data_IF_067868988248
#
_entry.id   IF_067868988248
#
_cell.length_a   1.000
_cell.length_b   1.000
_cell.length_c   1.000
_cell.angle_alpha   90.00
_cell.angle_beta   90.00
_cell.angle_gamma   90.00
#
_symmetry.space_group_name_H-M   'P 1'
#
loop_
_entity.id
_entity.type
_entity.pdbx_description
1 polymer ?
#
# COMPACT_ATOMS: atom_id res chain seq x y z
N UNK A 1 20.42 -26.63 -6.00
CA UNK A 1 19.68 -27.55 -5.15
C UNK A 1 18.30 -26.87 -6.26
N UNK A 2 17.71 -26.21 -7.23
CA UNK A 2 17.11 -26.14 -8.12
C UNK A 2 16.65 -27.30 -9.22
N UNK A 3 18.31 -27.23 -9.60
CA UNK A 3 18.13 -28.59 -10.79
C UNK A 3 17.89 -30.24 -10.45
N UNK A 4 17.96 -30.37 -8.78
CA UNK A 4 17.97 -31.91 -8.28
C UNK A 4 16.56 -32.29 -7.77
N UNK A 5 15.44 -30.80 -7.42
CA UNK A 5 14.25 -31.28 -7.05
C UNK A 5 13.16 -31.23 -7.44
N UNK A 6 13.27 -30.23 -8.89
CA UNK A 6 12.78 -29.23 -9.72
C UNK A 6 11.52 -28.15 -8.91
N UNK A 7 11.91 -28.10 -7.45
CA UNK A 7 11.41 -26.67 -6.51
C UNK A 7 11.72 -25.62 -7.03
N UNK A 8 10.67 -24.92 -7.37
CA UNK A 8 10.88 -23.29 -7.41
C UNK A 8 11.40 -22.79 -5.91
N UNK A 9 11.98 -22.03 -5.67
CA UNK A 9 12.55 -20.81 -4.28
C UNK A 9 11.24 -20.02 -4.72
N UNK A 10 10.36 -19.89 -4.30
CA UNK A 10 9.14 -18.06 -3.99
C UNK A 10 9.89 -16.87 -2.80
N UNK A 11 10.81 -17.46 -2.00
CA UNK A 11 11.51 -16.04 -1.35
C UNK A 11 12.89 -16.46 -0.91
N UNK A 12 13.81 -15.70 -0.90
CA UNK A 12 15.28 -15.86 -0.78
C UNK A 12 15.61 -14.66 -0.45
N UNK A 13 16.49 -14.75 1.10
CA UNK A 13 17.23 -13.61 1.94
C UNK A 13 16.46 -12.28 1.78
N UNK A 14 15.13 -12.28 2.19
CA UNK A 14 14.27 -11.23 2.26
C UNK A 14 14.31 -10.58 3.61
N UNK A 15 15.16 -9.13 3.79
CA UNK A 15 15.10 -8.81 5.27
C UNK A 15 14.27 -7.27 5.22
N UNK A 16 12.82 -6.99 6.17
CA UNK A 16 12.51 -5.67 6.07
C UNK A 16 11.97 -5.14 7.55
N UNK A 17 11.38 -4.11 7.65
CA UNK A 17 11.00 -4.03 8.64
C UNK A 17 9.78 -2.79 8.10
N UNK A 18 8.55 -2.62 8.55
CA UNK A 18 7.35 -1.98 8.73
C UNK A 18 7.44 -0.95 9.85
N UNK A 19 7.22 -0.06 9.83
CA UNK A 19 6.99 1.13 11.60
C UNK A 19 5.18 0.90 11.19
N UNK A 20 4.99 1.24 12.63
CA UNK A 20 3.50 1.63 12.57
C UNK A 20 2.32 2.96 11.83
N UNK A 21 1.76 2.18 11.34
CA UNK A 21 1.13 3.26 10.32
C UNK A 21 1.59 3.25 9.39
N UNK A 22 2.53 2.59 8.68
CA UNK A 22 3.71 2.70 7.64
C UNK A 22 2.46 2.09 6.71
N UNK A 23 2.07 2.38 5.47
CA UNK A 23 2.13 1.78 4.30
C UNK A 23 3.18 0.98 3.58
N UNK A 24 3.78 0.27 3.74
CA UNK A 24 4.89 -1.02 2.87
C UNK A 24 4.41 -1.54 1.80
N UNK A 25 4.87 -1.09 0.66
CA UNK A 25 4.81 -1.86 -0.76
C UNK A 25 5.76 -2.67 -0.77
N UNK A 26 5.04 -3.81 -1.68
CA UNK A 26 5.76 -5.24 -2.19
C UNK A 26 5.24 -5.32 -3.89
N UNK A 27 5.83 -4.70 -4.84
CA UNK A 27 5.99 -4.81 -6.18
C UNK A 27 7.30 -5.33 -7.10
N UNK A 28 6.09 -5.80 -8.01
CA UNK A 28 7.41 -6.62 -8.73
C UNK A 28 6.56 -7.82 -9.87
N UNK A 29 6.85 -8.16 -11.00
CA UNK A 29 6.28 -9.20 -11.73
C UNK A 29 5.62 -10.36 -11.40
N UNK A 30 4.90 -10.89 -12.42
CA UNK A 30 3.94 -12.19 -12.41
C UNK A 30 5.35 -12.96 -11.63
N UNK A 31 5.33 -14.10 -10.67
CA UNK A 31 5.87 -15.04 -10.42
C UNK A 31 7.09 -14.64 -9.31
N UNK A 32 7.80 -13.38 -9.42
CA UNK A 32 8.84 -12.69 -8.67
C UNK A 32 8.48 -13.14 -6.77
N UNK A 33 7.30 -13.60 -6.37
CA UNK A 33 7.36 -14.16 -4.96
C UNK A 33 6.59 -13.57 -4.43
N UNK A 34 5.95 -12.05 -4.22
CA UNK A 34 5.11 -11.51 -3.51
C UNK A 34 4.11 -12.27 -2.88
N UNK A 35 3.08 -13.20 -3.77
CA UNK A 35 2.17 -13.67 -2.89
C UNK A 35 2.57 -14.61 -1.66
N UNK A 36 3.75 -15.51 -2.18
CA UNK A 36 4.68 -16.69 -1.20
C UNK A 36 4.83 -15.64 0.18
N UNK A 37 5.69 -14.21 -0.13
CA UNK A 37 6.08 -13.76 0.85
C UNK A 37 5.23 -13.36 2.44
N UNK A 38 3.92 -12.68 1.53
CA UNK A 38 3.07 -11.95 2.00
C UNK A 38 2.39 -13.45 3.17
N UNK A 39 2.18 -14.56 2.66
CA UNK A 39 1.31 -15.59 2.64
C UNK A 39 2.23 -16.45 3.96
N UNK A 40 3.62 -16.25 3.76
CA UNK A 40 4.99 -16.68 5.13
C UNK A 40 4.84 -15.18 6.31
N UNK A 41 4.51 -13.75 5.77
CA UNK A 41 4.60 -13.00 6.59
C UNK A 41 3.17 -13.46 8.01
N UNK A 42 1.84 -14.00 7.45
CA UNK A 42 0.77 -14.17 7.81
C UNK A 42 1.15 -15.61 8.37
N UNK A 43 2.41 -16.59 8.38
CA UNK A 43 2.39 -18.02 8.12
C UNK A 43 1.44 -18.87 7.71
N UNK A 44 0.84 -18.35 6.87
CA UNK A 44 -0.59 -19.44 5.74
C UNK A 44 0.59 -20.12 5.26
N UNK A 45 1.61 -20.26 4.66
CA UNK A 45 3.13 -20.80 4.42
C UNK A 45 3.63 -20.90 5.16
N UNK A 46 4.37 -21.90 5.88
CA UNK A 46 5.43 -21.90 6.94
C UNK A 46 6.81 -21.71 6.10
N UNK A 47 7.12 -20.62 6.26
CA UNK A 47 8.75 -20.74 6.00
C UNK A 47 10.00 -21.50 6.25
N UNK A 48 11.15 -21.99 5.22
CA UNK A 48 11.87 -22.73 5.29
C UNK A 48 12.75 -22.40 6.78
N UNK A 49 13.09 -20.71 6.75
CA UNK A 49 14.13 -20.15 7.75
C UNK A 49 13.56 -19.03 7.92
N UNK A 50 14.27 -18.52 8.61
CA UNK A 50 14.05 -16.77 9.06
C UNK A 50 13.24 -16.70 9.88
N UNK A 51 12.72 -15.43 10.44
CA UNK A 51 12.12 -14.97 11.57
C UNK A 51 10.85 -13.58 10.89
N UNK A 52 9.65 -13.59 11.32
CA UNK A 52 8.49 -12.86 11.78
C UNK A 52 8.04 -12.31 13.13
N UNK A 53 8.58 -11.43 12.58
CA UNK A 53 8.33 -10.37 14.19
C UNK A 53 7.27 -9.51 13.82
N UNK A 54 6.09 -9.45 14.93
CA UNK A 54 4.88 -8.59 14.80
C UNK A 54 4.77 -8.43 16.30
N UNK A 55 5.14 -6.63 16.70
CA UNK A 55 5.37 -6.07 17.95
C UNK A 55 6.32 -6.99 18.61
N UNK A 56 7.53 -6.95 18.31
CA UNK A 56 8.02 -7.91 18.76
C UNK A 56 8.07 -9.73 19.07
N UNK A 57 6.83 -10.09 19.12
CA UNK A 57 6.38 -11.83 19.02
C UNK A 57 7.13 -12.08 18.01
N UNK A 58 7.55 -13.48 17.82
CA UNK A 58 8.55 -14.11 16.72
C UNK A 58 7.17 -14.91 15.97
N UNK A 59 6.35 -14.82 15.45
CA UNK A 59 5.40 -15.80 14.53
C UNK A 59 5.78 -17.06 14.37
N UNK A 60 7.28 -17.30 14.23
CA UNK A 60 7.79 -18.91 13.67
C UNK A 60 7.97 -19.29 15.24
N UNK A 61 7.76 -18.87 16.06
CA UNK A 61 7.84 -19.82 17.44
C UNK A 61 6.60 -20.32 18.24
N UNK A 62 5.56 -19.11 17.86
CA UNK A 62 4.12 -19.73 18.45
C UNK A 62 3.78 -20.68 18.18
N UNK A 63 3.06 -21.50 18.75
CA UNK A 63 1.92 -22.64 18.75
C UNK A 63 0.87 -22.46 18.24
N UNK A 64 0.19 -22.95 17.72
CA UNK A 64 -1.37 -23.19 16.68
C UNK A 64 -2.14 -22.32 17.73
N UNK A 65 -2.13 -22.53 19.26
CA UNK A 65 -2.77 -21.28 19.14
C UNK A 65 -2.74 -20.08 19.42
N UNK A 66 -1.55 -20.20 19.80
CA UNK A 66 -0.94 -18.53 19.97
C UNK A 66 -1.28 -17.86 19.04
N UNK A 67 -0.77 -18.43 17.30
CA UNK A 67 -1.05 -18.40 16.09
C UNK A 67 -2.32 -18.12 15.42
N UNK A 68 -3.64 -18.51 16.39
CA UNK A 68 -4.87 -18.11 15.72
C UNK A 68 -4.92 -16.85 16.48
N UNK A 69 -5.22 -16.67 18.01
CA UNK A 69 -5.11 -15.86 18.39
C UNK A 69 -4.51 -14.43 17.69
N UNK A 70 -3.23 -14.75 17.73
CA UNK A 70 -2.85 -13.29 16.73
C UNK A 70 -3.26 -13.12 15.77
N UNK A 71 -3.83 -14.14 15.02
CA UNK A 71 -4.71 -13.66 13.14
C UNK A 71 -6.10 -13.68 13.98
N UNK A 72 -6.55 -13.73 14.80
CA UNK A 72 -7.84 -13.36 15.51
C UNK A 72 -8.37 -12.07 15.51
N UNK A 73 -7.51 -11.70 15.79
CA UNK A 73 -7.06 -10.18 16.74
C UNK A 73 -6.05 -9.07 16.01
N UNK A 74 -4.51 -9.08 15.61
CA UNK A 74 -3.93 -8.51 15.38
C UNK A 74 -3.77 -8.48 13.60
N UNK A 75 -4.06 -9.13 13.12
CA UNK A 75 -4.05 -9.31 11.79
C UNK A 75 -5.07 -9.56 11.04
N UNK A 76 -4.91 -8.67 9.55
CA UNK A 76 -6.05 -9.22 8.80
C UNK A 76 -5.43 -9.40 7.29
N UNK A 77 -6.54 -10.17 6.28
CA UNK A 77 -6.10 -9.95 5.10
C UNK A 77 -6.89 -9.73 3.81
N UNK A 78 -6.88 -9.35 3.14
CA UNK A 78 -7.57 -9.02 1.95
C UNK A 78 -6.86 -9.73 0.77
N UNK A 79 -7.87 -10.88 0.23
CA UNK A 79 -7.45 -11.38 -0.72
C UNK A 79 -7.72 -11.01 -2.34
N UNK A 80 -7.28 -11.29 -3.32
CA UNK A 80 -7.22 -11.16 -4.73
C UNK A 80 -8.76 -10.85 -5.20
N UNK A 81 -9.24 -12.03 -4.85
CA UNK A 81 -10.72 -12.50 -5.22
C UNK A 81 -11.45 -12.37 -4.09
N UNK A 82 -11.59 -11.72 -3.32
CA UNK A 82 -12.55 -11.19 -2.31
C UNK A 82 -12.54 -12.12 -1.46
N UNK A 83 -13.01 -13.53 -1.32
CA UNK A 83 -12.90 -14.71 -0.67
C UNK A 83 -14.52 -14.34 0.24
N UNK A 84 -15.03 -13.87 -0.14
CA UNK A 84 -16.31 -13.63 0.16
C UNK A 84 -17.70 -15.02 0.42
N UNK A 85 -18.15 -15.52 1.78
CA UNK A 85 -18.96 -16.24 1.97
C UNK A 85 -20.41 -15.61 0.75
N UNK A 86 -20.45 -16.71 -0.39
CA UNK A 86 -21.76 -16.37 -1.15
C UNK A 86 -22.93 -16.68 -0.55
N UNK A 87 -22.93 -17.71 -0.06
CA UNK A 87 -24.21 -17.76 1.09
C UNK A 87 -24.61 -17.18 2.01
N UNK A 88 -23.49 -16.48 2.68
CA UNK A 88 -23.96 -15.52 3.84
C UNK A 88 -24.43 -14.16 3.26
N UNK A 89 -25.33 -13.39 3.99
CA UNK A 89 -25.79 -11.64 3.54
C UNK A 89 -24.36 -11.01 3.79
N UNK A 90 -24.22 -9.78 3.33
CA UNK A 90 -23.03 -8.48 3.72
C UNK A 90 -22.75 -8.56 4.45
N UNK A 91 -23.65 -7.87 5.16
CA UNK A 91 -23.51 -8.01 7.09
C UNK A 91 -23.00 -9.06 7.50
N UNK A 92 -23.42 -10.27 7.24
CA UNK A 92 -23.02 -11.76 7.57
C UNK A 92 -21.33 -11.80 7.19
N UNK A 93 -20.99 -11.25 6.09
CA UNK A 93 -19.63 -11.27 6.25
C UNK A 93 -18.84 -10.49 6.62
N UNK A 94 -19.22 -9.37 6.92
CA UNK A 94 -18.26 -8.16 7.74
C UNK A 94 -18.76 -8.77 8.94
N UNK A 95 -19.45 -9.35 9.30
CA UNK A 95 -19.95 -9.69 11.07
C UNK A 95 -18.75 -11.30 11.12
N UNK A 96 -18.17 -11.73 10.44
CA UNK A 96 -17.36 -12.96 10.32
C UNK A 96 -16.47 -13.50 11.32
N UNK A 97 -15.17 -12.54 11.03
CA UNK A 97 -14.42 -12.52 11.70
C UNK A 97 -14.50 -11.97 13.82
N UNK A 98 -15.25 -11.19 13.95
CA UNK A 98 -16.63 -11.41 14.96
C UNK A 98 -17.14 -12.36 15.62
N UNK A 99 -17.40 -13.09 14.61
CA UNK A 99 -18.17 -14.50 15.04
C UNK A 99 -16.86 -15.40 15.74
N UNK A 100 -16.33 -15.50 14.85
CA UNK A 100 -14.97 -16.60 15.32
C UNK A 100 -14.33 -15.90 16.42
N UNK A 101 -14.52 -14.44 17.17
CA UNK A 101 -14.31 -13.89 18.26
C UNK A 101 -15.39 -14.83 18.95
N UNK A 102 -16.26 -14.96 18.70
CA UNK A 102 -17.43 -15.52 19.43
C UNK A 102 -18.23 -14.30 20.48
N UNK A 103 -18.26 -13.03 19.72
CA UNK A 103 -18.93 -11.74 20.20
C UNK A 103 -20.52 -11.95 20.14
N UNK A 104 -21.02 -11.80 20.99
CA UNK A 104 -22.43 -11.41 21.08
C UNK A 104 -23.20 -11.13 19.39
N UNK A 105 -24.11 -12.00 19.21
CA UNK A 105 -24.55 -11.69 17.57
C UNK A 105 -25.62 -10.28 17.45
N UNK A 106 -25.69 -9.49 18.16
CA UNK A 106 -26.27 -8.21 17.84
C UNK A 106 -24.87 -7.35 18.07
N UNK A 107 -24.45 -7.53 18.66
CA UNK A 107 -22.99 -6.34 19.39
C UNK A 107 -21.74 -6.44 17.91
N UNK A 108 -21.71 -8.01 17.16
CA UNK A 108 -21.17 -8.14 16.09
C UNK A 108 -21.79 -7.11 14.66
N UNK A 109 -23.02 -7.44 14.87
CA UNK A 109 -24.13 -6.83 13.64
C UNK A 109 -23.91 -5.24 13.49
N UNK A 110 -24.08 -4.54 14.84
CA UNK A 110 -23.93 -3.41 14.90
C UNK A 110 -22.72 -2.50 14.60
N UNK A 111 -21.85 -3.34 14.80
CA UNK A 111 -20.21 -3.01 14.88
C UNK A 111 -20.12 -3.33 12.64
N UNK A 112 -20.72 -4.29 12.61
CA UNK A 112 -20.62 -4.50 11.01
C UNK A 112 -21.05 -3.84 10.25
N UNK A 113 -22.46 -3.38 10.86
CA UNK A 113 -23.23 -1.94 10.41
C UNK A 113 -22.53 -1.09 10.06
N UNK A 114 -21.17 -0.66 11.43
CA UNK A 114 -20.52 1.01 11.51
C UNK A 114 -19.62 0.50 10.77
N UNK A 115 -18.99 -0.22 10.24
CA UNK A 115 -17.93 -0.59 9.53
C UNK A 115 -18.45 -0.49 8.01
N UNK A 116 -19.68 -1.13 7.14
CA UNK A 116 -20.44 -1.02 5.96
C UNK A 116 -20.70 0.32 5.84
N UNK A 117 -21.01 1.18 6.67
CA UNK A 117 -21.17 2.48 6.67
C UNK A 117 -20.21 3.38 5.87
N UNK A 118 -18.84 3.14 6.84
CA UNK A 118 -17.62 3.85 6.36
C UNK A 118 -17.00 3.16 5.02
N UNK A 119 -17.68 2.05 4.42
CA UNK A 119 -16.97 1.94 2.93
C UNK A 119 -17.91 1.63 2.10
N UNK A 120 -19.40 2.86 2.29
CA UNK A 120 -20.54 3.49 1.55
C UNK A 120 -21.43 2.42 1.65
N UNK A 121 -21.59 0.61 1.95
CA UNK A 121 -22.18 0.04 1.84
C UNK A 121 -23.34 -0.25 3.11
N UNK A 122 -24.18 0.65 3.26
CA UNK A 122 -24.72 -0.07 4.46
C UNK A 122 -26.24 -0.32 4.21
N UNK A 123 -26.75 0.29 2.87
CA UNK A 123 -27.95 -0.12 2.18
C UNK A 123 -28.28 -1.28 1.85
N UNK A 124 -26.82 -1.78 1.34
CA UNK A 124 -26.20 -3.52 0.91
C UNK A 124 -26.43 -4.38 1.65
N UNK A 125 -26.61 -4.12 3.27
CA UNK A 125 -26.12 -5.06 4.30
C UNK A 125 -26.75 -6.22 4.45
N UNK A 126 -27.81 -6.58 4.00
CA UNK A 126 -29.06 -7.48 3.44
C UNK A 126 -29.20 -8.47 2.30
N UNK A 127 -28.05 -7.81 1.17
CA UNK A 127 -27.97 -8.65 0.16
C UNK A 127 -27.14 -9.70 0.48
N UNK A 128 -27.20 -10.62 -0.87
CA UNK A 128 -26.11 -11.64 -1.04
C UNK A 128 -25.09 -11.13 -1.87
N UNK A 129 -23.47 -11.64 -1.72
CA UNK A 129 -22.29 -11.46 -3.00
C UNK A 129 -22.88 -10.75 -4.10
N UNK A 130 -23.55 -12.39 -4.85
CA UNK A 130 -23.61 -12.46 -6.20
C UNK A 130 -24.68 -10.91 -6.60
N UNK A 131 -25.43 -10.58 -5.55
CA UNK A 131 -26.16 -9.46 -6.37
C UNK A 131 -25.09 -7.78 -6.32
N UNK A 132 -24.34 -7.70 -5.82
CA UNK A 132 -23.29 -6.73 -6.02
C UNK A 132 -22.03 -6.79 -7.15
N UNK A 133 -21.76 -5.00 -7.44
CA UNK A 133 -20.62 -4.98 -8.39
C UNK A 133 -19.39 -5.50 -7.82
N UNK A 134 -18.38 -5.63 -8.52
CA UNK A 134 -16.89 -6.61 -8.08
C UNK A 134 -16.60 -5.31 -7.52
N UNK A 135 -16.77 -3.97 -7.78
CA UNK A 135 -16.29 -2.99 -6.48
C UNK A 135 -16.59 -2.99 -5.49
N UNK A 136 -18.72 -3.18 -5.24
CA UNK A 136 -18.49 -3.54 -4.15
C UNK A 136 -18.43 -5.02 -3.40
N UNK A 137 -18.29 -5.94 -4.22
CA UNK A 137 -17.75 -6.94 -3.43
C UNK A 137 -15.95 -6.95 -2.74
N UNK A 138 -15.32 -6.35 -3.45
CA UNK A 138 -14.10 -5.15 -3.14
C UNK A 138 -14.44 -4.61 -1.62
N UNK A 139 -15.31 -3.43 -1.71
CA UNK A 139 -15.64 -2.77 -0.51
C UNK A 139 -16.35 -3.90 0.70
N UNK A 140 -16.66 -5.15 0.44
CA UNK A 140 -16.87 -6.16 1.73
C UNK A 140 -16.15 -6.67 2.10
N UNK A 141 -15.55 -7.29 1.24
CA UNK A 141 -13.81 -7.81 1.70
C UNK A 141 -12.94 -6.79 2.40
N UNK A 142 -12.54 -5.37 2.23
CA UNK A 142 -12.22 -4.70 3.08
C UNK A 142 -12.99 -4.05 4.56
N UNK A 143 -13.81 -4.27 4.28
CA UNK A 143 -14.99 -3.99 5.25
C UNK A 143 -14.71 -5.44 6.31
N UNK A 144 -14.94 -6.58 5.97
CA UNK A 144 -14.55 -7.75 6.44
C UNK A 144 -12.93 -7.78 7.36
N UNK A 145 -12.27 -7.11 6.50
CA UNK A 145 -11.02 -7.15 7.10
C UNK A 145 -10.74 -5.98 7.95
N UNK A 146 -11.42 -5.08 8.04
CA UNK A 146 -11.52 -3.70 9.06
C UNK A 146 -12.25 -4.08 10.03
N UNK A 147 -13.46 -4.70 9.93
CA UNK A 147 -13.78 -5.25 11.27
C UNK A 147 -13.60 -6.15 12.56
N UNK A 148 -12.55 -6.44 12.28
CA UNK A 148 -11.69 -6.96 12.82
C UNK A 148 -10.76 -6.18 14.19
N UNK A 149 -10.72 -4.80 13.27
CA UNK A 149 -9.89 -3.66 14.15
C UNK A 149 -8.76 -3.80 14.20
N UNK A 150 -8.02 -4.66 13.33
CA UNK A 150 -6.31 -5.41 13.18
C UNK A 150 -5.65 -3.82 13.17
N UNK A 151 -4.06 -4.05 14.15
CA UNK A 151 -3.04 -3.46 14.12
C UNK A 151 -2.32 -3.62 13.00
N UNK A 152 -2.44 -4.65 12.30
CA UNK A 152 -1.84 -4.96 10.38
C UNK A 152 -2.46 -5.66 9.59
N UNK A 153 -2.69 -5.32 8.02
CA UNK A 153 -3.27 -5.51 7.54
C UNK A 153 -2.08 -5.78 6.75
N UNK A 154 -2.60 -7.08 5.54
CA UNK A 154 -2.32 -7.33 4.12
C UNK A 154 -3.30 -7.33 3.45
N UNK A 155 -3.33 -6.51 1.78
CA UNK A 155 -3.40 -6.66 0.61
C UNK A 155 -2.53 -7.64 -0.47
N UNK A 156 -3.34 -8.78 -0.45
CA UNK A 156 -2.46 -9.57 -2.05
C UNK A 156 -3.13 -9.05 -4.10
N UNK A 157 -2.58 -8.45 -4.18
CA UNK A 157 -3.60 -7.93 -5.00
C UNK A 157 -4.71 -7.16 -5.12
N UNK A 158 -4.95 -6.71 -4.22
CA UNK A 158 -6.77 -6.25 -4.25
C UNK A 158 -7.33 -5.81 -5.27
N UNK A 159 -6.70 -5.01 -6.16
CA UNK A 159 -7.34 -4.42 -7.32
C UNK A 159 -7.24 -5.11 -8.36
N UNK A 160 -6.63 -6.17 -8.31
CA UNK A 160 -6.02 -6.69 -9.90
C UNK A 160 -7.65 -6.82 -10.68
N UNK A 161 -8.53 -7.71 -10.24
CA UNK A 161 -9.51 -8.00 -11.29
C UNK A 161 -10.57 -6.75 -11.43
N UNK A 162 -10.08 -5.31 -10.83
CA UNK A 162 -11.01 -4.16 -11.34
C UNK A 162 -11.11 -3.64 -12.32
N UNK A 163 -12.08 -3.41 -12.82
CA UNK A 163 -11.93 -2.07 -13.77
C UNK A 163 -11.08 -1.17 -13.58
N UNK A 164 -10.74 0.11 -14.42
CA UNK A 164 -9.82 1.41 -13.95
C UNK A 164 -10.84 2.17 -13.04
N UNK A 165 -12.32 2.30 -13.23
CA UNK A 165 -12.48 3.34 -12.55
C UNK A 165 -13.05 2.81 -11.06
N UNK A 166 -13.55 1.77 -11.16
CA UNK A 166 -13.37 1.31 -9.54
C UNK A 166 -12.33 1.10 -9.16
N UNK A 167 -11.02 0.78 -9.43
CA UNK A 167 -9.49 0.58 -8.99
C UNK A 167 -9.60 1.87 -8.79
N UNK A 168 -9.52 3.40 -9.17
CA UNK A 168 -9.34 4.59 -8.96
C UNK A 168 -10.05 4.62 -7.48
N UNK A 169 -11.14 4.58 -7.38
CA UNK A 169 -12.40 5.08 -6.51
C UNK A 169 -11.94 4.18 -5.06
N UNK A 170 -11.53 2.76 -5.53
CA UNK A 170 -11.29 1.64 -4.30
C UNK A 170 -9.40 2.49 -3.72
N UNK A 171 -8.58 2.64 -4.31
CA UNK A 171 -7.73 3.35 -4.14
C UNK A 171 -7.81 4.72 -3.63
N UNK A 172 -8.83 5.59 -3.98
CA UNK A 172 -8.61 7.05 -3.43
C UNK A 172 -9.87 6.31 -1.39
N UNK A 173 -10.71 5.27 -1.46
CA UNK A 173 -10.89 5.05 -0.21
C UNK A 173 -9.97 4.90 0.95
N UNK A 174 -9.26 3.69 0.18
CA UNK A 174 -7.92 3.23 1.13
C UNK A 174 -6.94 4.17 1.49
N UNK A 175 -6.66 5.00 0.72
CA UNK A 175 -5.93 6.35 1.22
C UNK A 175 -6.64 7.28 2.31
N UNK A 176 -8.40 7.63 2.12
CA UNK A 176 -8.72 8.52 3.18
C UNK A 176 -8.96 7.78 4.33
N UNK A 177 -9.09 5.95 4.54
CA UNK A 177 -9.17 5.51 5.37
C UNK A 177 -7.81 5.27 6.57
N UNK A 178 -6.87 5.02 5.42
CA UNK A 178 -5.44 5.08 5.85
C UNK A 178 -5.18 6.65 7.03
N UNK A 179 -5.89 7.40 6.01
CA UNK A 179 -5.26 9.09 6.91
C UNK A 179 -6.35 8.98 8.19
N UNK A 180 -7.38 8.42 8.14
CA UNK A 180 -8.07 8.55 9.68
C UNK A 180 -7.55 7.11 10.11
N UNK A 181 -7.05 6.20 10.25
CA UNK A 181 -6.93 5.06 11.05
C UNK A 181 -5.71 4.79 11.24
N UNK A 182 -4.66 5.16 10.66
CA UNK A 182 -3.27 4.84 10.42
C UNK A 182 -2.70 3.32 10.97
N UNK A 183 -3.27 2.56 9.83
CA UNK A 183 -2.97 1.55 10.16
C UNK A 183 -1.62 0.97 9.41
N UNK A 184 -0.78 -0.31 9.70
CA UNK A 184 0.05 -0.66 9.51
C UNK A 184 -0.54 -1.79 8.42
N UNK A 185 0.23 -1.04 7.20
CA UNK A 185 -0.32 -2.19 5.55
C UNK A 185 1.02 -2.85 5.40
N UNK A 186 0.98 -3.88 4.94
CA UNK A 186 1.79 -4.98 3.56
C UNK A 186 1.00 -4.87 2.61
N UNK A 187 1.39 -4.12 1.30
CA UNK A 187 0.61 -4.23 0.11
C UNK A 187 1.13 -4.79 -1.06
N UNK A 188 0.43 -5.53 -1.20
CA UNK A 188 0.81 -6.11 -2.50
C UNK A 188 0.39 -5.67 -4.23
N UNK A 189 0.88 -5.22 -5.12
CA UNK A 189 0.68 -4.82 -6.68
C UNK A 189 1.70 -5.44 -7.38
N UNK A 190 1.18 -5.53 -8.51
CA UNK A 190 2.22 -5.43 -9.65
C UNK A 190 2.06 -3.80 -10.71
N UNK A 191 1.47 -3.23 -9.92
CA UNK A 191 1.37 -1.57 -10.78
C UNK A 191 1.74 -0.58 -10.21
N UNK A 192 2.62 0.12 -10.71
CA UNK A 192 3.60 0.82 -9.85
C UNK A 192 3.20 2.17 -9.71
N UNK A 193 2.11 2.76 -10.33
CA UNK A 193 0.76 3.80 -10.10
C UNK A 193 0.03 3.30 -8.57
N UNK A 194 -0.22 2.43 -8.72
CA UNK A 194 -0.64 1.87 -7.09
C UNK A 194 0.28 1.90 -5.92
N UNK A 195 1.20 1.33 -6.29
CA UNK A 195 2.45 1.66 -5.25
C UNK A 195 2.88 3.05 -4.98
N UNK A 196 3.26 4.01 -6.10
CA UNK A 196 3.44 5.14 -5.42
C UNK A 196 2.74 6.12 -4.78
N UNK A 197 1.22 6.05 -5.34
CA UNK A 197 -0.36 6.46 -4.56
C UNK A 197 -0.46 6.00 -3.60
N UNK A 198 -0.05 4.64 -2.71
CA UNK A 198 -0.32 3.75 -1.80
C UNK A 198 0.45 3.60 -0.38
N UNK A 199 2.02 3.70 -1.05
CA UNK A 199 3.12 3.33 -0.43
C UNK A 199 3.79 4.99 0.64
N UNK A 200 4.42 4.63 1.74
CA UNK A 200 5.39 5.25 2.08
C UNK A 200 6.46 4.52 1.85
N UNK A 201 7.01 3.74 1.63
CA UNK A 201 7.82 2.81 0.92
C UNK A 201 7.47 1.94 -0.05
N UNK A 202 8.26 1.28 -1.04
CA UNK A 202 8.47 0.53 -1.55
C UNK A 202 9.91 -0.74 -2.15
N UNK A 203 8.96 -2.16 -1.62
CA UNK A 203 10.35 -2.86 -2.23
C UNK A 203 9.99 -3.87 -3.49
N UNK A 204 10.97 -2.95 -4.34
CA UNK A 204 10.73 -3.90 -5.83
C UNK A 204 11.23 -5.66 -5.98
N UNK A 205 10.51 -6.64 -6.04
CA UNK A 205 10.60 -7.89 -5.77
C UNK A 205 11.02 -8.97 -7.40
N UNK A 206 12.04 -9.30 -7.04
CA UNK A 206 12.46 -10.13 -8.48
C UNK A 206 13.35 -11.16 -8.06
N UNK A 207 12.75 -12.61 -8.68
CA UNK A 207 13.58 -13.98 -8.43
C UNK A 207 12.97 -14.58 -7.04
N UNK A 208 11.98 -13.77 -6.29
CA UNK A 208 12.35 -14.26 -4.66
C UNK A 208 12.69 -13.33 -3.79
N UNK A 209 14.17 -12.35 -4.32
CA UNK A 209 14.74 -11.20 -3.55
C UNK A 209 14.09 -9.83 -3.73
N UNK A 210 14.56 -9.16 -2.59
CA UNK A 210 14.37 -7.64 -3.10
C UNK A 210 15.68 -6.85 -3.75
N UNK A 211 15.20 -6.24 -4.75
CA UNK A 211 16.05 -5.73 -5.57
C UNK A 211 16.32 -4.43 -5.40
N UNK A 212 15.40 -3.92 -4.74
CA UNK A 212 15.45 -2.19 -4.35
C UNK A 212 14.27 -2.38 -2.93
N UNK A 213 14.70 -1.44 -1.87
CA UNK A 213 13.66 -1.28 -0.83
C UNK A 213 13.94 0.94 -1.11
N UNK A 214 12.96 1.80 -0.78
CA UNK A 214 13.01 2.74 -0.70
C UNK A 214 11.99 3.70 -1.11
N UNK A 215 11.65 5.21 -0.67
CA UNK A 215 10.45 6.07 -1.00
C UNK A 215 10.01 6.05 -2.95
N UNK A 216 8.87 6.12 -3.14
CA UNK A 216 8.84 6.51 -4.57
C UNK A 216 9.75 7.18 -5.07
N UNK A 217 9.93 8.42 -4.54
CA UNK A 217 11.43 9.25 -5.30
C UNK A 217 12.46 8.87 -5.00
N UNK A 218 13.07 7.65 -3.84
CA UNK A 218 14.07 7.52 -4.40
C UNK A 218 14.40 6.28 -5.05
N UNK A 219 13.24 5.38 -5.46
CA UNK A 219 13.20 4.79 -6.65
C UNK A 219 13.19 5.08 -8.30
N UNK A 220 12.55 6.71 -8.40
CA UNK A 220 12.31 7.48 -9.47
C UNK A 220 13.93 8.18 -9.75
N UNK A 221 14.42 8.67 -8.59
CA UNK A 221 15.30 9.53 -8.69
C UNK A 221 16.78 8.51 -8.93
N UNK A 222 16.87 7.51 -8.03
CA UNK A 222 18.15 6.69 -7.93
C UNK A 222 17.50 4.78 -8.29
N UNK A 223 17.27 4.59 -9.24
CA UNK A 223 17.38 3.32 -9.84
C UNK A 223 18.11 2.53 -9.21
N UNK A 224 18.57 1.54 -8.59
CA UNK A 224 19.46 0.76 -8.19
C UNK A 224 19.79 -0.32 -9.76
N UNK A 225 18.96 -0.67 -9.85
CA UNK A 225 19.18 -1.27 -11.22
C UNK A 225 18.78 -1.34 -12.74
N UNK A 226 18.78 -1.94 -13.84
CA UNK A 226 18.03 -1.67 -14.64
C UNK A 226 16.64 -2.25 -14.97
N UNK A 227 16.44 -3.32 -14.35
CA UNK A 227 15.07 -3.94 -13.63
C UNK A 227 14.30 -2.77 -12.85
N UNK A 228 15.04 -2.21 -12.12
CA UNK A 228 13.81 -1.27 -11.38
C UNK A 228 13.87 0.34 -11.87
N UNK A 229 14.99 0.48 -12.99
CA UNK A 229 14.94 1.16 -14.21
C UNK A 229 13.65 1.17 -14.74
N UNK A 230 13.26 0.13 -15.20
CA UNK A 230 11.93 -0.23 -16.47
C UNK A 230 10.54 -0.15 -15.76
N UNK A 231 10.85 -0.27 -14.37
CA UNK A 231 9.54 0.32 -13.53
C UNK A 231 9.21 1.33 -13.28
N UNK A 232 10.18 2.53 -13.29
CA UNK A 232 10.14 4.01 -13.11
C UNK A 232 10.37 4.77 -14.15
N UNK A 233 10.49 4.20 -15.59
CA UNK A 233 10.58 4.63 -16.89
C UNK A 233 9.63 5.45 -17.49
N UNK A 234 8.34 5.09 -17.13
CA UNK A 234 7.20 5.92 -17.84
C UNK A 234 6.16 6.17 -16.65
N UNK A 235 7.20 6.63 -15.31
CA UNK A 235 5.63 6.82 -14.99
C UNK A 235 6.72 8.62 -14.76
N UNK A 236 5.13 9.40 -14.55
CA UNK A 236 5.14 11.21 -14.38
C UNK A 236 5.57 11.17 -12.79
N UNK A 237 7.09 11.70 -13.41
CA UNK A 237 7.68 12.17 -12.14
C UNK A 237 7.10 13.31 -11.31
N UNK A 238 6.52 14.38 -12.26
CA UNK A 238 5.86 15.33 -11.36
C UNK A 238 5.23 15.09 -10.54
N UNK A 239 4.40 13.59 -10.75
CA UNK A 239 3.18 13.02 -9.89
C UNK A 239 3.77 12.64 -8.62
N UNK A 240 5.05 12.48 -8.63
CA UNK A 240 5.96 11.60 -7.75
C UNK A 240 7.21 12.34 -6.79
N UNK A 241 7.83 13.26 -7.57
CA UNK A 241 8.56 14.00 -6.85
C UNK A 241 8.07 15.01 -5.79
N UNK A 242 8.03 15.42 -4.92
CA UNK A 242 7.85 16.65 -4.29
C UNK A 242 8.75 18.19 -4.62
N UNK A 243 8.37 19.32 -3.71
CA UNK A 243 9.15 20.49 -4.05
C UNK A 243 10.42 20.09 -3.42
N UNK A 244 10.61 19.51 -2.23
CA UNK A 244 12.07 19.31 -1.47
C UNK A 244 12.53 18.45 -2.26
N UNK A 245 12.60 17.35 -2.84
CA UNK A 245 13.39 16.49 -3.73
C UNK A 245 14.19 17.27 -5.39
N UNK A 246 13.21 18.42 -5.57
CA UNK A 246 14.06 18.67 -6.71
C UNK A 246 14.56 20.61 -6.31
N UNK A 247 14.20 20.92 -5.22
CA UNK A 247 14.67 22.17 -4.85
C UNK A 247 16.14 22.11 -4.91
N UNK A 248 16.91 23.58 -5.16
CA UNK A 248 18.34 23.84 -5.10
C UNK A 248 18.67 24.37 -3.57
N UNK A 249 19.33 24.17 -3.52
CA UNK A 249 20.05 24.60 -1.53
C UNK A 249 20.21 26.03 -1.61
N UNK A 250 19.77 26.64 -2.45
CA UNK A 250 20.01 28.26 -2.07
C UNK A 250 18.08 28.46 -2.89
N UNK A 251 17.63 29.49 -1.59
CA UNK A 251 16.98 30.38 -2.07
C UNK A 251 16.48 30.89 -3.34
N UNK A 252 15.08 31.11 -3.87
CA UNK A 252 15.22 31.93 -4.80
C UNK A 252 15.12 33.21 -4.86
N UNK A 253 14.67 34.03 -3.24
CA UNK A 253 14.25 35.15 -2.89
C UNK A 253 12.80 35.98 -3.26
N UNK A 254 11.99 34.32 -3.94
CA UNK A 254 10.54 34.56 -4.01
C UNK A 254 9.64 34.65 -3.45
N UNK A 255 8.65 35.41 -3.21
CA UNK A 255 7.56 35.82 -2.37
C UNK A 255 6.53 34.93 -2.27
N UNK A 256 6.55 34.17 -3.31
CA UNK A 256 5.78 32.63 -3.72
C UNK A 256 6.55 31.63 -2.96
N UNK A 257 6.07 31.24 -1.70
CA UNK A 257 6.35 29.68 -0.85
C UNK A 257 5.82 28.59 -1.09
N UNK A 258 6.30 27.10 -1.56
CA UNK A 258 5.71 26.11 -1.13
C UNK A 258 5.78 25.39 -0.55
N UNK A 259 5.39 24.28 0.09
CA UNK A 259 5.20 23.52 1.02
C UNK A 259 6.13 22.20 0.47
N UNK A 260 7.28 22.07 1.47
CA UNK A 260 8.11 20.81 0.69
C UNK A 260 7.71 19.58 0.85
N UNK A 261 6.78 19.22 0.80
CA UNK A 261 5.59 18.16 0.71
C UNK A 261 5.04 18.25 -0.51
N UNK A 262 4.33 19.30 -1.30
CA UNK A 262 3.90 19.48 -2.60
C UNK A 262 4.64 18.78 -3.70
N UNK A 263 3.67 18.22 -4.59
CA UNK A 263 4.00 17.99 -5.44
C UNK A 263 4.48 19.01 -7.12
N UNK A 264 5.57 17.68 -7.29
CA UNK A 264 6.18 19.06 -8.53
C UNK A 264 4.94 19.49 -9.65
N UNK A 265 3.98 18.47 -9.58
CA UNK A 265 2.79 18.45 -10.73
C UNK A 265 1.74 19.87 -10.00
N UNK A 266 2.01 20.46 -8.90
CA UNK A 266 0.87 21.44 -8.31
C UNK A 266 1.77 22.38 -8.36
N UNK A 267 3.09 22.29 -8.56
CA UNK A 267 3.91 23.83 -8.72
C UNK A 267 4.08 24.01 -9.84
N UNK A 268 4.23 23.13 -10.87
CA UNK A 268 4.05 23.30 -12.32
C UNK A 268 3.49 24.64 -12.79
N UNK A 269 2.32 24.78 -12.64
CA UNK A 269 1.36 25.56 -13.50
C UNK A 269 2.02 27.11 -12.82
N UNK A 270 2.21 27.21 -11.29
CA UNK A 270 2.71 28.67 -10.75
C UNK A 270 3.81 28.90 -11.54
N UNK A 271 4.84 27.68 -11.42
CA UNK A 271 6.13 27.85 -12.29
C UNK A 271 6.57 28.20 -14.17
N UNK A 272 4.84 28.00 -14.78
CA UNK A 272 4.91 28.10 -15.76
C UNK A 272 3.89 29.24 -16.06
N UNK A 273 3.22 30.07 -15.04
CA UNK A 273 2.70 31.21 -15.48
C UNK A 273 4.14 32.40 -15.03
N UNK A 274 3.24 33.53 -14.91
CA UNK A 274 4.19 35.19 -14.48
C UNK A 274 4.63 34.63 -13.20
N UNK A 275 4.23 34.07 -11.96
CA UNK A 275 4.68 33.91 -10.75
C UNK A 275 6.01 33.25 -10.70
N UNK A 276 6.90 33.41 -11.62
CA UNK A 276 8.26 33.05 -11.08
C UNK A 276 8.51 32.17 -10.85
N UNK A 277 10.16 32.14 -10.06
CA UNK A 277 10.60 30.98 -9.37
C UNK A 277 9.59 31.04 -8.15
N UNK A 278 9.59 29.57 -6.99
CA UNK A 278 9.23 29.35 -5.53
C UNK A 278 10.17 29.31 -4.40
N UNK A 279 10.29 29.80 -3.26
CA UNK A 279 10.70 29.28 -2.24
C UNK A 279 9.57 27.84 -1.50
N UNK A 280 10.56 26.92 -1.32
CA UNK A 280 10.39 25.69 -0.81
C UNK A 280 10.82 25.78 1.19
N UNK A 281 9.06 25.73 1.72
CA UNK A 281 9.41 25.88 3.62
C UNK A 281 9.27 23.99 4.02
N UNK A 282 9.80 23.98 5.06
CA UNK A 282 9.59 22.70 5.98
C UNK A 282 8.57 23.09 6.99
N UNK A 283 7.61 21.89 7.90
CA UNK A 283 7.07 22.28 8.51
C UNK A 283 6.94 22.83 9.28
N UNK A 284 7.72 23.98 9.96
CA UNK A 284 8.04 25.45 11.22
C UNK A 284 8.16 26.23 10.10
N UNK A 285 8.02 26.32 8.64
CA UNK A 285 7.73 27.69 7.81
C UNK A 285 9.37 27.97 7.73
N UNK A 286 10.44 27.50 7.58
CA UNK A 286 11.74 27.59 7.30
C UNK A 286 11.92 27.33 5.69
N UNK A 287 12.55 28.42 5.08
CA UNK A 287 12.76 28.10 3.99
C UNK A 287 14.21 27.07 4.00
N UNK A 288 14.01 26.33 3.23
CA UNK A 288 15.22 25.04 2.65
C UNK A 288 15.97 25.02 1.39
N UNK A 289 14.88 25.89 0.25
CA UNK A 289 15.39 25.81 -1.11
C UNK A 289 14.85 26.55 -1.98
N UNK A 290 14.77 26.19 -3.14
CA UNK A 290 14.09 27.29 -4.33
C UNK A 290 14.21 26.39 -5.15
N UNK A 291 12.65 26.26 -6.28
CA UNK A 291 12.40 25.89 -7.39
C UNK A 291 12.49 26.78 -8.39
N UNK A 292 12.94 26.35 -9.61
CA UNK A 292 12.52 27.03 -10.66
C UNK A 292 12.21 26.41 -11.96
N UNK A 293 11.68 26.86 -13.04
CA UNK A 293 11.51 26.25 -14.17
C UNK A 293 12.69 25.57 -15.15
N UNK A 294 14.14 25.82 -14.54
CA UNK A 294 14.85 25.44 -15.46
C UNK A 294 15.26 23.82 -14.17
N UNK A 295 15.31 23.74 -13.10
CA UNK A 295 15.62 23.21 -12.11
C UNK A 295 14.25 21.98 -12.87
N UNK A 296 13.03 22.24 -12.89
CA UNK A 296 12.59 21.24 -13.05
C UNK A 296 12.05 20.38 -14.40
N UNK A 297 13.22 21.38 -15.58
CA UNK A 297 12.81 21.18 -16.49
C UNK A 297 13.86 19.52 -16.63
N UNK A 298 15.15 20.01 -16.06
CA UNK A 298 16.45 19.46 -15.72
C UNK A 298 16.14 17.61 -14.83
N UNK A 299 15.52 18.15 -13.98
CA UNK A 299 14.82 16.92 -13.31
C UNK A 299 13.72 15.68 -13.88
N UNK A 300 13.24 16.53 -14.62
CA UNK A 300 11.71 15.87 -15.22
C UNK A 300 12.72 15.72 -17.04
N UNK A 301 14.17 15.69 -17.51
CA UNK A 301 14.05 15.68 -18.61
C UNK A 301 15.40 14.46 -18.45
N UNK A 302 15.83 13.84 -17.54
CA UNK A 302 16.83 12.99 -17.06
C UNK A 302 17.05 11.35 -17.59
N UNK A 303 15.47 11.32 -18.06
CA UNK A 303 15.43 10.11 -18.38
C UNK A 303 15.28 9.98 -19.69
N UNK A 304 15.56 10.91 -20.88
CA UNK A 304 16.50 10.59 -22.23
C UNK A 304 17.48 10.25 -22.57
N UNK A 305 18.12 10.09 -21.81
CA UNK A 305 19.49 9.29 -22.54
C UNK A 305 19.90 8.29 -22.20
#
# INVERSE_FOLDING_TARGET
MLASTGCTIGVRDVGFSVARGETFVVMGLSGSGKSTLVRCLSRLVEPTSGQVRVDGEDLLAMDAQQLREVRRTKMSMVFQHFGLFPHRRVIDNVAYGLEVQRRPKRDRRDHAMSVLEKVGLRDWAMHYPRQLSGGMQQRVGLARALALDPDLLFFDEPFSALDPLIRRDMQDELVRLQREEQRTIVFITHDFAEAIRLGDRIAIMKDGEFDQIGTPEELVLHPATDYVREFVTDVPRERVLTARSVATAAPTGSRHTVSQHALVADVLPGLLTDDGPVDVVDDDGHVIGGVDRARVAEVLGQVRR
#
